data_IF_089678997210
#
_entry.id   IF_089678997210
#
_cell.length_a   1.000
_cell.length_b   1.000
_cell.length_c   1.000
_cell.angle_alpha   90.00
_cell.angle_beta   90.00
_cell.angle_gamma   90.00
#
_symmetry.space_group_name_H-M   'P 1'
#
loop_
_entity.id
_entity.type
_entity.pdbx_description
1 polymer ?
#
# COMPACT_ATOMS: atom_id res chain seq x y z
N UNK A 1 19.06 6.12 0.62
CA UNK A 1 18.97 6.73 1.45
C UNK A 1 17.96 7.75 2.05
N UNK A 2 16.72 6.97 2.87
CA UNK A 2 15.65 8.10 3.67
C UNK A 2 16.11 9.57 3.50
N UNK A 3 15.11 10.04 3.32
CA UNK A 3 15.55 11.98 3.83
C UNK A 3 15.11 11.96 5.55
N UNK A 4 14.61 11.22 5.72
CA UNK A 4 14.43 11.36 7.23
C UNK A 4 15.02 10.77 8.14
N UNK A 5 15.91 11.95 9.19
CA UNK A 5 16.71 11.24 10.32
C UNK A 5 16.66 11.36 11.11
N UNK A 6 14.92 10.76 11.70
CA UNK A 6 14.22 10.20 12.88
C UNK A 6 12.95 9.47 12.52
N UNK A 7 12.89 8.13 12.84
CA UNK A 7 11.44 7.39 12.28
C UNK A 7 11.14 7.31 13.44
N UNK A 8 11.67 7.20 14.94
CA UNK A 8 11.27 7.23 15.77
C UNK A 8 10.22 8.15 16.66
N UNK A 9 9.72 9.10 15.51
CA UNK A 9 9.12 10.75 16.43
C UNK A 9 7.80 10.06 15.35
N UNK A 10 7.45 9.14 14.88
CA UNK A 10 6.30 8.77 14.23
C UNK A 10 5.51 7.99 15.19
N UNK A 11 4.44 8.05 15.85
CA UNK A 11 3.45 7.44 15.85
C UNK A 11 2.31 6.53 15.29
N UNK A 12 2.03 7.37 13.69
CA UNK A 12 1.38 7.17 13.18
C UNK A 12 1.92 6.95 11.50
N UNK A 13 1.62 6.04 10.80
CA UNK A 13 1.78 5.63 9.33
C UNK A 13 0.49 5.57 8.49
N UNK A 14 0.71 6.07 7.13
CA UNK A 14 -0.32 5.87 6.09
C UNK A 14 0.54 5.61 5.05
N UNK A 15 0.22 4.31 4.93
CA UNK A 15 0.38 3.25 3.25
C UNK A 15 -0.14 3.44 2.36
N UNK A 16 0.07 4.05 1.25
CA UNK A 16 -0.61 4.26 0.29
C UNK A 16 0.41 3.08 -1.18
N UNK A 17 -0.98 2.07 -1.09
CA UNK A 17 -0.14 0.88 -1.89
C UNK A 17 -0.57 0.79 -3.13
N UNK A 18 0.49 0.93 -4.49
CA UNK A 18 0.64 0.71 -5.38
C UNK A 18 -0.35 1.41 -6.51
N UNK A 19 -0.78 2.92 -5.94
CA UNK A 19 -1.13 3.93 -6.82
C UNK A 19 -0.48 4.49 -7.75
N UNK A 20 -0.10 3.25 -8.86
CA UNK A 20 0.89 3.36 -10.32
C UNK A 20 -0.04 3.32 -11.45
N UNK A 21 0.80 3.86 -12.05
CA UNK A 21 -0.22 4.18 -13.20
C UNK A 21 -0.50 2.80 -13.96
N UNK A 22 0.23 1.54 -13.93
CA UNK A 22 0.15 0.26 -14.27
C UNK A 22 -1.35 -0.12 -13.91
N UNK A 23 -1.56 0.42 -13.14
CA UNK A 23 -3.05 0.05 -11.81
C UNK A 23 -4.79 0.98 -12.49
N UNK A 24 -3.60 2.16 -12.60
CA UNK A 24 -4.91 3.22 -12.60
C UNK A 24 -5.40 3.51 -13.98
N UNK A 25 -4.08 3.44 -14.49
CA UNK A 25 -4.77 4.66 -15.89
C UNK A 25 -4.25 3.80 -17.20
N UNK A 26 -2.81 3.22 -17.51
CA UNK A 26 -2.57 2.36 -18.34
C UNK A 26 -1.45 0.84 -17.82
N UNK A 27 -1.65 0.13 -19.15
CA UNK A 27 -1.51 -1.27 -19.17
C UNK A 27 -2.29 -2.25 -19.38
N UNK A 28 -1.47 -3.67 -19.25
CA UNK A 28 -2.77 -4.65 -19.49
C UNK A 28 -3.53 -4.91 -18.01
N UNK A 29 -2.72 -4.63 -16.46
CA UNK A 29 -3.74 -4.64 -15.49
C UNK A 29 -4.57 -3.20 -15.04
N UNK A 30 -5.00 -2.49 -15.58
CA UNK A 30 -5.42 -1.01 -15.46
C UNK A 30 -7.03 -1.46 -15.36
N UNK A 31 -7.24 -0.61 -14.33
CA UNK A 31 -8.79 -0.50 -14.48
C UNK A 31 -9.07 0.70 -14.05
N UNK A 32 -9.66 2.09 -14.99
CA UNK A 32 -10.15 3.82 -14.23
C UNK A 32 -10.98 3.54 -13.34
N UNK A 33 -11.69 2.68 -12.55
CA UNK A 33 -12.94 2.60 -12.08
C UNK A 33 -11.85 2.43 -10.45
N UNK A 34 -10.54 2.37 -10.47
CA UNK A 34 -9.25 2.49 -9.39
C UNK A 34 -9.35 4.01 -8.90
N UNK A 35 -9.80 5.04 -10.07
CA UNK A 35 -9.46 6.58 -9.81
C UNK A 35 -10.68 6.83 -8.88
N UNK A 36 -11.78 5.97 -8.59
CA UNK A 36 -12.82 6.55 -7.65
C UNK A 36 -12.31 6.66 -6.14
N UNK A 37 -11.12 6.02 -5.95
CA UNK A 37 -10.73 5.78 -5.01
C UNK A 37 -9.99 7.07 -4.62
N UNK A 38 -9.10 7.89 -5.15
CA UNK A 38 -8.48 8.92 -5.12
C UNK A 38 -8.39 9.93 -4.35
N UNK A 39 -9.89 10.59 -4.63
CA UNK A 39 -10.03 11.70 -3.20
C UNK A 39 -10.27 11.25 -2.38
N UNK A 40 -10.68 10.13 -1.67
CA UNK A 40 -10.58 9.60 -0.33
C UNK A 40 -9.25 9.45 0.28
N UNK A 41 -8.37 8.94 -0.78
CA UNK A 41 -6.96 8.58 -0.68
C UNK A 41 -6.44 10.15 0.46
N UNK A 42 -6.55 11.41 -0.94
CA UNK A 42 -6.33 12.17 -0.99
C UNK A 42 -6.19 13.29 0.35
N UNK A 43 -7.49 12.93 0.96
CA UNK A 43 -8.55 13.46 2.57
C UNK A 43 -7.34 12.85 3.47
N UNK A 44 -7.14 11.61 3.19
CA UNK A 44 -6.42 10.83 4.25
C UNK A 44 -5.21 10.95 4.26
N UNK A 45 -4.22 10.94 3.05
CA UNK A 45 -3.52 11.96 3.40
C UNK A 45 -3.15 12.85 3.79
N UNK A 46 -3.79 14.45 3.82
CA UNK A 46 -4.33 14.97 4.27
C UNK A 46 -4.32 15.56 5.68
N UNK A 47 -5.08 13.95 6.66
CA UNK A 47 -5.56 13.99 7.69
C UNK A 47 -4.13 13.62 8.54
N UNK A 48 -3.57 12.42 7.99
CA UNK A 48 -2.43 11.69 8.47
C UNK A 48 -1.09 12.90 8.46
N UNK A 49 -0.98 13.92 7.60
CA UNK A 49 -0.04 14.74 7.77
C UNK A 49 -0.39 15.93 8.90
N UNK A 50 -1.96 15.91 9.28
CA UNK A 50 -2.13 16.74 10.24
C UNK A 50 -2.14 16.29 11.47
N UNK A 51 -1.68 15.23 11.42
CA UNK A 51 -1.42 14.73 12.61
C UNK A 51 -0.21 14.42 13.08
N UNK A 52 0.55 14.25 11.87
CA UNK A 52 2.30 14.24 11.97
C UNK A 52 2.72 12.82 11.71
N UNK A 53 1.53 12.01 10.76
CA UNK A 53 1.95 10.62 10.60
C UNK A 53 3.09 10.66 9.66
N UNK A 54 3.68 9.48 9.43
CA UNK A 54 4.63 9.06 8.01
C UNK A 54 3.96 8.83 7.02
N UNK A 55 4.07 9.28 5.57
CA UNK A 55 3.41 8.68 4.31
C UNK A 55 3.98 8.02 3.78
N UNK A 56 4.03 6.84 3.15
CA UNK A 56 4.56 5.47 2.90
C UNK A 56 3.84 5.18 1.45
N UNK A 57 4.50 5.73 0.35
CA UNK A 57 3.93 5.46 -0.74
C UNK A 57 4.74 3.71 -1.28
N UNK A 58 4.11 3.21 -0.96
CA UNK A 58 4.43 1.60 -1.73
C UNK A 58 4.08 1.34 -3.25
N UNK A 59 5.12 1.34 -3.83
CA UNK A 59 5.17 0.86 -5.72
C UNK A 59 5.43 -0.39 -6.19
N UNK A 60 4.18 -1.06 -6.88
CA UNK A 60 5.00 -2.16 -8.05
C UNK A 60 5.89 -2.18 -8.44
N UNK A 61 6.92 -2.76 -8.69
CA UNK A 61 8.46 -2.24 -9.57
C UNK A 61 8.85 -3.55 -9.98
N UNK A 62 8.49 -4.18 -10.86
CA UNK A 62 9.37 -5.62 -10.96
C UNK A 62 10.29 -5.06 -12.22
N UNK A 63 11.20 -5.78 -12.09
CA UNK A 63 12.26 -6.15 -13.11
C UNK A 63 12.14 -7.52 -14.05
N UNK A 64 12.54 -6.59 -15.31
CA UNK A 64 12.43 -6.97 -16.37
C UNK A 64 11.74 -9.02 -16.94
N UNK A 65 12.77 -9.37 -16.05
CA UNK A 65 12.30 -11.09 -15.97
C UNK A 65 11.30 -11.34 -14.83
N UNK A 66 10.93 -10.63 -13.75
CA UNK A 66 10.36 -11.06 -12.54
C UNK A 66 9.48 -12.61 -12.71
N UNK A 67 9.62 -13.32 -11.56
CA UNK A 67 8.88 -14.85 -11.33
C UNK A 67 7.83 -14.48 -11.71
N UNK A 68 7.53 -13.08 -10.88
CA UNK A 68 5.54 -13.04 -10.55
C UNK A 68 4.81 -12.88 -11.73
N UNK A 69 5.48 -12.23 -12.89
CA UNK A 69 4.82 -12.46 -14.18
C UNK A 69 4.05 -13.75 -14.90
N UNK A 70 4.97 -15.19 -14.21
CA UNK A 70 4.85 -16.52 -14.90
C UNK A 70 3.31 -16.72 -13.63
N UNK A 71 3.22 -16.04 -12.48
CA UNK A 71 2.27 -16.48 -11.89
C UNK A 71 0.77 -15.52 -12.27
N UNK A 72 0.92 -14.57 -12.52
CA UNK A 72 -0.22 -14.11 -13.76
C UNK A 72 0.01 -13.93 -14.71
N UNK A 73 0.03 -15.37 -15.35
CA UNK A 73 -0.38 -15.82 -16.82
C UNK A 73 0.32 -15.35 -17.89
N UNK A 74 1.82 -14.98 -17.36
CA UNK A 74 2.90 -13.87 -18.04
C UNK A 74 2.79 -12.74 -18.49
N UNK A 75 1.80 -11.96 -18.00
CA UNK A 75 1.55 -10.65 -17.77
C UNK A 75 2.50 -10.03 -17.30
N UNK A 76 3.57 -9.15 -18.19
CA UNK A 76 4.65 -7.94 -17.69
C UNK A 76 3.78 -6.80 -17.63
N UNK A 77 3.74 -6.18 -16.23
CA UNK A 77 3.30 -5.27 -15.68
C UNK A 77 4.67 -4.19 -15.12
N UNK A 78 4.04 -2.78 -14.88
CA UNK A 78 4.83 -2.17 -13.59
C UNK A 78 6.66 -2.51 -13.85
N UNK A 79 7.14 -2.73 -14.85
CA UNK A 79 8.35 -2.81 -15.25
C UNK A 79 9.06 -1.59 -14.89
N UNK A 80 10.20 -2.01 -14.03
CA UNK A 80 11.22 -0.55 -13.51
C UNK A 80 11.48 0.43 -14.64
N UNK A 81 11.77 1.48 -14.37
CA UNK A 81 11.52 2.55 -15.05
C UNK A 81 10.32 2.97 -16.55
N UNK A 82 9.47 2.33 -16.36
CA UNK A 82 8.81 2.70 -16.94
C UNK A 82 7.51 3.52 -16.38
N UNK A 83 6.72 3.92 -17.27
CA UNK A 83 5.65 5.13 -16.49
C UNK A 83 4.60 4.33 -16.00
N UNK A 84 4.02 2.79 -16.46
CA UNK A 84 3.56 1.76 -15.06
C UNK A 84 3.98 2.03 -13.87
N UNK A 85 5.58 2.00 -13.64
CA UNK A 85 5.78 1.87 -12.25
C UNK A 85 5.80 3.24 -11.59
N UNK A 86 5.53 4.10 -12.17
CA UNK A 86 5.47 6.01 -11.48
C UNK A 86 3.89 5.52 -11.13
N UNK A 87 3.94 6.66 -9.92
CA UNK A 87 3.05 7.35 -9.19
C UNK A 87 1.76 7.86 -10.30
N UNK A 88 0.55 8.00 -9.86
CA UNK A 88 -0.36 8.70 -10.76
C UNK A 88 -0.19 10.24 -10.27
N UNK A 89 -0.65 11.23 -11.42
CA UNK A 89 0.10 12.39 -11.57
C UNK A 89 -0.60 13.18 -9.72
N UNK A 90 -1.54 12.33 -9.23
CA UNK A 90 -2.17 13.47 -7.91
C UNK A 90 -1.04 12.74 -7.03
N UNK A 91 -0.35 12.06 -6.88
CA UNK A 91 0.59 11.96 -5.86
C UNK A 91 2.25 12.01 -6.16
N UNK A 92 2.82 12.34 -7.26
CA UNK A 92 3.73 12.31 -8.01
C UNK A 92 4.59 13.64 -6.87
N UNK A 93 4.00 15.24 -6.44
CA UNK A 93 4.30 15.67 -6.01
C UNK A 93 4.63 15.24 -4.69
N UNK A 94 3.96 14.72 -4.11
CA UNK A 94 3.67 14.41 -2.32
C UNK A 94 4.56 13.24 -2.32
N UNK A 95 4.93 12.64 -3.23
CA UNK A 95 6.22 11.46 -3.26
C UNK A 95 7.54 12.56 -2.87
N UNK A 96 7.77 13.56 -3.08
CA UNK A 96 8.82 14.48 -3.12
C UNK A 96 8.93 15.51 -1.75
N UNK A 97 7.74 15.22 -0.68
CA UNK A 97 7.96 15.83 0.40
C UNK A 97 8.31 15.10 1.77
N UNK A 98 9.06 16.11 2.62
CA UNK A 98 9.95 15.67 3.91
C UNK A 98 9.29 14.10 4.81
N UNK A 99 8.01 14.33 4.58
CA UNK A 99 7.38 13.47 5.68
C UNK A 99 6.88 12.69 4.80
N UNK A 100 7.28 12.08 3.82
CA UNK A 100 6.92 10.86 2.65
C UNK A 100 8.03 10.09 2.15
N UNK A 101 8.14 8.72 1.95
CA UNK A 101 9.19 7.77 1.64
C UNK A 101 8.35 7.18 0.64
N UNK A 102 9.12 6.68 -0.17
CA UNK A 102 8.29 6.00 -1.44
C UNK A 102 9.08 4.65 -1.70
N UNK A 103 8.78 3.56 -1.25
CA UNK A 103 9.57 2.19 -1.52
C UNK A 103 8.94 1.72 -2.93
N UNK A 104 9.67 0.62 -3.44
CA UNK A 104 9.76 0.04 -4.58
C UNK A 104 9.78 -1.53 -4.26
N UNK A 105 8.39 -2.40 -4.55
CA UNK A 105 8.14 -3.68 -4.02
C UNK A 105 8.08 -4.58 -5.27
N UNK A 106 8.98 -5.81 -5.82
CA UNK A 106 9.23 -6.88 -7.05
C UNK A 106 7.85 -8.02 -6.33
N UNK A 107 7.07 -7.72 -5.60
CA UNK A 107 5.60 -8.92 -5.38
C UNK A 107 4.50 -8.26 -4.56
N UNK A 108 3.99 -8.93 -4.22
CA UNK A 108 2.46 -8.59 -4.28
C UNK A 108 2.31 -8.65 -2.54
N UNK A 109 3.43 -8.63 -2.09
CA UNK A 109 3.75 -8.06 -0.90
C UNK A 109 4.63 -7.16 -0.06
N UNK A 110 4.22 -5.99 0.14
CA UNK A 110 5.31 -4.81 0.67
C UNK A 110 5.96 -5.39 1.66
N UNK A 111 6.23 -6.41 2.68
CA UNK A 111 6.79 -6.85 3.57
C UNK A 111 8.07 -7.40 3.31
N UNK A 112 8.11 -7.48 1.57
CA UNK A 112 9.04 -8.78 1.12
C UNK A 112 10.07 -7.88 0.96
N UNK A 113 9.63 -6.38 0.97
CA UNK A 113 10.39 -5.25 0.37
C UNK A 113 11.71 -5.06 1.47
N UNK A 114 13.11 -5.34 1.46
CA UNK A 114 14.21 -5.26 2.58
C UNK A 114 14.05 -3.81 2.83
N UNK A 115 13.71 -2.95 2.24
CA UNK A 115 13.17 -1.34 2.82
C UNK A 115 12.45 -1.37 3.39
N UNK A 116 11.42 -1.70 3.50
CA UNK A 116 9.94 -1.34 3.81
C UNK A 116 9.78 -2.49 5.37
N UNK A 117 10.83 -3.10 5.59
CA UNK A 117 11.06 -3.88 6.80
C UNK A 117 11.86 -3.41 7.34
N UNK A 118 13.00 -3.04 7.54
CA UNK A 118 14.28 -1.98 7.85
C UNK A 118 13.31 -0.78 8.38
N UNK A 119 12.46 0.36 7.80
CA UNK A 119 11.33 1.07 8.09
C UNK A 119 10.66 0.53 9.31
N UNK A 120 10.10 -0.25 8.93
CA UNK A 120 8.93 -0.69 10.31
C UNK A 120 9.90 -1.03 10.93
N UNK A 121 11.40 -1.88 11.55
CA UNK A 121 11.90 -1.82 12.44
C UNK A 121 12.08 -0.79 12.92
N UNK A 122 12.87 -0.08 12.33
CA UNK A 122 13.09 1.22 12.69
C UNK A 122 11.91 2.02 13.35
N UNK A 123 11.17 2.16 13.24
CA UNK A 123 9.88 2.76 13.65
C UNK A 123 9.21 2.04 14.98
N UNK A 124 10.10 2.70 15.97
CA UNK A 124 10.10 1.67 17.56
C UNK A 124 8.74 2.26 18.20
N UNK A 125 8.17 3.51 18.03
CA UNK A 125 7.01 3.98 19.09
C UNK A 125 5.78 4.58 17.92
N UNK A 126 5.76 3.32 16.69
CA UNK A 126 4.54 3.19 15.60
C UNK A 126 3.28 2.70 16.64
N UNK A 127 2.10 3.30 16.63
CA UNK A 127 1.25 2.68 17.64
C UNK A 127 0.29 3.02 16.38
N UNK A 128 0.30 3.32 15.21
CA UNK A 128 -0.84 2.09 14.27
C UNK A 128 -0.85 3.26 12.78
N UNK A 129 -0.84 1.84 11.90
CA UNK A 129 -0.52 2.02 10.63
C UNK A 129 -2.38 2.00 10.04
N UNK A 130 -2.48 3.31 9.22
CA UNK A 130 -3.77 3.12 7.71
C UNK A 130 -3.12 2.50 7.09
N UNK A 131 -3.99 1.78 5.69
CA UNK A 131 -3.84 1.14 4.52
C UNK A 131 -4.69 1.71 3.68
N UNK A 132 -4.73 2.51 2.75
CA UNK A 132 -5.32 2.83 1.27
C UNK A 132 -4.41 2.14 0.58
N UNK A 133 -5.20 2.06 -1.09
CA UNK A 133 -4.45 1.65 -2.52
C UNK A 133 -5.03 0.55 -3.00
N UNK A 134 -4.35 -0.56 -3.62
CA UNK A 134 -4.96 -1.36 -4.18
C UNK A 134 -3.86 -2.40 -4.79
N UNK A 135 -4.60 -3.92 -4.96
CA UNK A 135 -5.62 -3.98 -5.06
C UNK A 135 -5.99 -4.49 -3.69
N UNK A 136 -7.18 -4.40 -3.67
CA UNK A 136 -7.77 -4.60 -1.82
C UNK A 136 -7.77 -6.21 -1.57
N UNK A 137 -8.08 -7.07 -2.70
CA UNK A 137 -7.54 -8.47 -2.64
C UNK A 137 -6.34 -8.86 -2.72
N UNK A 138 -5.32 -8.47 -3.14
CA UNK A 138 -4.17 -8.71 -3.56
C UNK A 138 -2.93 -8.16 -3.12
N UNK A 139 -2.01 -6.75 -3.21
CA UNK A 139 -1.43 -6.52 -2.36
C UNK A 139 -1.24 -5.42 -1.21
N UNK A 140 -2.64 -5.14 -1.04
CA UNK A 140 -3.40 -4.71 0.03
C UNK A 140 -3.41 -5.77 1.36
N UNK A 141 -4.05 -6.83 0.97
CA UNK A 141 -4.51 -8.12 1.52
C UNK A 141 -2.91 -8.49 2.23
N UNK A 142 -1.92 -9.49 0.90
CA UNK A 142 -0.58 -9.88 1.39
C UNK A 142 0.07 -8.89 2.05
N UNK A 143 0.50 -7.48 1.92
CA UNK A 143 0.93 -6.87 2.87
C UNK A 143 0.61 -6.53 3.64
N UNK A 144 -0.54 -6.02 4.02
CA UNK A 144 -1.62 -6.28 5.37
C UNK A 144 -1.66 -7.35 6.46
N UNK A 145 -2.14 -8.31 5.93
CA UNK A 145 -0.99 -9.61 6.74
C UNK A 145 0.12 -10.03 7.25
N UNK A 146 1.05 -9.52 6.10
CA UNK A 146 2.23 -9.86 6.30
C UNK A 146 2.85 -9.02 7.25
N UNK A 147 2.21 -7.48 7.35
CA UNK A 147 2.33 -6.55 8.62
C UNK A 147 2.16 -6.88 10.10
N UNK A 148 0.33 -7.80 9.80
CA UNK A 148 -0.01 -7.87 11.03
C UNK A 148 0.72 -8.54 11.82
N UNK A 149 1.20 -9.97 11.22
CA UNK A 149 2.45 -11.33 11.60
C UNK A 149 3.86 -10.63 12.20
N UNK A 150 4.18 -9.52 11.12
CA UNK A 150 5.15 -8.71 11.46
C UNK A 150 4.98 -8.30 13.15
N UNK A 151 4.08 -7.27 13.46
CA UNK A 151 3.71 -7.00 15.03
C UNK A 151 3.58 -8.06 15.72
N UNK A 152 2.79 -8.90 15.29
CA UNK A 152 2.63 -9.77 16.64
C UNK A 152 3.72 -11.09 16.94
N UNK A 153 4.94 -11.43 15.81
CA UNK A 153 5.97 -12.26 15.94
C UNK A 153 7.16 -11.10 16.61
N UNK A 154 6.84 -9.59 17.00
CA UNK A 154 7.62 -8.43 17.79
C UNK A 154 6.98 -8.44 18.57
N UNK A 155 5.73 -8.84 19.58
CA UNK A 155 5.03 -8.05 20.36
C UNK A 155 5.25 -6.69 20.47
N UNK A 156 4.61 -5.98 19.28
CA UNK A 156 4.35 -4.87 19.05
C UNK A 156 2.59 -4.83 18.81
N UNK A 157 2.57 -3.97 19.91
CA UNK A 157 1.20 -3.54 19.93
C UNK A 157 0.85 -2.23 18.61
N UNK A 158 0.17 -2.35 17.55
CA UNK A 158 0.43 -1.83 17.15
C UNK A 158 -1.40 -2.33 16.24
N UNK A 159 -1.77 -0.81 16.19
CA UNK A 159 -3.53 -1.17 15.34
C UNK A 159 -3.37 -0.84 13.95
N UNK A 160 -4.00 -1.35 13.41
CA UNK A 160 -3.73 -1.76 11.79
C UNK A 160 -5.36 -1.11 11.84
N UNK A 161 -5.44 -0.38 10.38
CA UNK A 161 -6.56 -0.15 9.72
C UNK A 161 -6.61 0.21 8.01
N UNK A 162 -7.43 -0.79 8.00
CA UNK A 162 -7.90 -0.97 5.97
C UNK A 162 -8.96 0.47 6.11
N UNK A 163 -8.72 1.34 5.08
CA UNK A 163 -10.19 1.90 4.77
C UNK A 163 -10.96 1.41 3.52
N UNK A 164 -12.38 0.99 4.11
CA UNK A 164 -12.47 0.59 2.95
C UNK A 164 -13.24 1.07 2.16
N UNK A 165 -13.17 2.31 2.03
CA UNK A 165 -13.68 3.63 1.33
C UNK A 165 -12.67 4.19 0.60
N UNK A 166 -11.14 4.06 0.52
CA UNK A 166 -9.81 4.31 0.39
C UNK A 166 -9.06 2.97 -0.47
N UNK A 167 -9.38 1.97 -0.82
CA UNK A 167 -8.87 1.25 -0.97
C UNK A 167 -9.85 0.08 -2.67
N UNK A 168 -9.43 -0.01 -3.80
CA UNK A 168 -10.05 -0.78 -4.75
C UNK A 168 -9.27 -1.99 -5.35
N UNK A 169 -9.68 -2.63 -5.78
CA UNK A 169 -9.35 -4.02 -7.03
C UNK A 169 -10.14 -3.75 -8.62
N UNK A 170 -8.99 -4.00 -9.39
CA UNK A 170 -9.47 -3.94 -10.74
C UNK A 170 -10.57 -5.29 -11.25
N UNK A 171 -11.45 -4.54 -12.18
CA UNK A 171 -12.61 -5.67 -12.24
C UNK A 171 -13.62 -5.87 -10.86
N UNK A 172 -13.77 -5.21 -10.26
CA UNK A 172 -14.30 -5.28 -9.03
C UNK A 172 -15.52 -6.22 -9.01
N UNK A 173 -16.65 -6.11 -9.58
CA UNK A 173 -17.76 -6.95 -9.61
C UNK A 173 -17.21 -8.42 -10.06
N UNK A 174 -16.04 -8.83 -10.98
CA UNK A 174 -15.80 -10.23 -11.05
C UNK A 174 -14.71 -10.35 -9.64
N UNK A 175 -14.53 -10.11 -8.84
CA UNK A 175 -13.38 -10.30 -7.92
C UNK A 175 -14.28 -10.10 -6.41
N UNK A 176 -15.62 -9.56 -6.54
CA UNK A 176 -16.06 -9.38 -5.33
C UNK A 176 -16.01 -10.87 -3.97
N UNK A 177 -16.19 -11.91 -4.96
CA UNK A 177 -15.92 -12.44 -3.57
C UNK A 177 -14.14 -13.04 -3.09
N UNK A 178 -13.09 -12.54 -3.68
CA UNK A 178 -12.38 -12.38 -3.19
C UNK A 178 -11.81 -11.18 -2.48
N UNK A 179 -12.86 -10.16 -2.53
CA UNK A 179 -12.57 -9.02 -1.73
C UNK A 179 -13.49 -9.27 -0.56
N UNK A 180 -14.41 -10.31 -0.54
CA UNK A 180 -14.98 -10.24 0.63
C UNK A 180 -14.80 -11.19 1.46
N UNK A 181 -13.80 -12.22 0.64
CA UNK A 181 -12.67 -13.09 1.70
C UNK A 181 -11.80 -12.42 2.10
N UNK A 182 -10.75 -11.48 1.65
CA UNK A 182 -9.87 -10.83 2.14
C UNK A 182 -10.09 -9.81 2.93
N UNK A 183 -10.93 -9.10 3.34
CA UNK A 183 -12.10 -8.12 4.40
C UNK A 183 -12.13 -9.43 5.69
N UNK A 184 -12.72 -10.74 5.16
CA UNK A 184 -12.99 -11.57 6.63
C UNK A 184 -11.57 -12.12 6.92
N UNK A 185 -10.74 -12.17 6.11
CA UNK A 185 -9.29 -12.95 6.61
C UNK A 185 -8.42 -11.99 7.41
N UNK A 186 -8.68 -10.85 6.91
CA UNK A 186 -8.57 -9.33 7.67
C UNK A 186 -8.54 -8.98 9.11
N UNK A 187 -10.16 -8.73 9.15
CA UNK A 187 -10.85 -9.15 10.84
C UNK A 187 -10.80 -9.92 11.76
N UNK A 188 -10.35 -11.54 10.93
CA UNK A 188 -9.92 -12.94 11.68
C UNK A 188 -8.71 -12.60 12.35
N UNK A 189 -7.80 -11.53 11.45
CA UNK A 189 -6.13 -11.12 12.18
C UNK A 189 -6.53 -10.12 13.03
N UNK A 190 -7.33 -9.71 13.53
CA UNK A 190 -7.72 -8.23 14.14
C UNK A 190 -7.54 -6.68 13.44
N UNK A 191 -7.00 -6.54 12.08
CA UNK A 191 -7.53 -5.75 11.02
C UNK A 191 -8.88 -5.13 11.11
N UNK A 192 -8.80 -3.85 11.39
CA UNK A 192 -9.66 -2.91 11.87
C UNK A 192 -10.27 -2.51 10.07
N UNK A 193 -11.79 -2.93 9.81
CA UNK A 193 -12.06 -2.45 8.67
C UNK A 193 -12.45 -1.56 8.60
N UNK A 194 -12.17 0.22 8.16
CA UNK A 194 -12.87 1.60 8.86
C UNK A 194 -13.18 2.19 7.45
N UNK A 195 -14.94 2.70 7.71
CA UNK A 195 -15.15 3.60 6.66
C UNK A 195 -15.55 5.01 7.24
N UNK A 196 -15.24 6.07 6.10
CA UNK A 196 -15.91 7.74 6.68
C UNK A 196 -17.68 7.11 6.67
N UNK A 197 -18.20 7.63 7.56
CA UNK A 197 -19.45 8.01 8.03
C UNK A 197 -20.17 9.12 7.39
#
# INVERSE_FOLDING_TARGET
MSKIKNLKVYKGMLIVVDMVNGFVREGVLHDEKITEVIPRQLELIKEAKHRGDLIVFVKDTHDEDAIEFKRFGNTKHCVRGTREAELVDEFRELEKEDDTISIEKNSTSYMEAEEFRNLIGDMTNLERVDVVGCCTDICDFNGTMGLANYFDQHNRDVSINVHTDAVATYVEDARKNYVDAAYLLMEQQGIQLVKKK
#
